data_IF_042335226514
#
_entry.id   IF_042335226514
#
_cell.length_a   1.000
_cell.length_b   1.000
_cell.length_c   1.000
_cell.angle_alpha   90.00
_cell.angle_beta   90.00
_cell.angle_gamma   90.00
#
_symmetry.space_group_name_H-M   'P 1'
#
loop_
_entity.id
_entity.type
_entity.pdbx_description
1 polymer ?
#
# COMPACT_ATOMS: atom_id res chain seq x y z
N UNK A 1 -9.07 -8.71 18.22
CA UNK A 1 -8.44 -7.21 17.93
C UNK A 1 -7.04 -7.78 16.89
N UNK A 2 -7.21 -7.64 15.91
CA UNK A 2 -5.68 -8.02 15.06
C UNK A 2 -5.51 -6.57 15.04
N UNK A 3 -3.91 -6.80 15.06
CA UNK A 3 -2.52 -5.92 14.78
C UNK A 3 -3.30 -5.20 13.88
N UNK A 4 -3.53 -3.67 13.82
CA UNK A 4 -3.39 -2.66 13.16
C UNK A 4 -1.76 -2.78 12.61
N UNK A 5 -1.57 -2.52 11.32
CA UNK A 5 -0.35 -3.63 10.61
C UNK A 5 0.37 -2.15 10.04
N UNK A 6 1.17 -2.07 11.35
CA UNK A 6 2.11 -0.78 11.53
C UNK A 6 2.60 -0.87 9.82
N UNK A 7 3.25 0.31 8.78
CA UNK A 7 3.94 -0.01 7.77
C UNK A 7 5.06 -1.04 7.82
N UNK A 8 5.03 -2.11 6.97
CA UNK A 8 5.94 -3.03 7.32
C UNK A 8 7.39 -2.59 7.28
N UNK A 9 8.31 -2.81 7.86
CA UNK A 9 9.66 -2.17 8.14
C UNK A 9 10.11 -2.76 6.09
N UNK A 10 9.94 -3.46 5.69
CA UNK A 10 10.24 -3.83 4.46
C UNK A 10 9.60 -2.96 3.16
N UNK A 11 8.29 -2.24 3.45
CA UNK A 11 7.85 -0.74 2.72
C UNK A 11 9.01 -0.08 2.76
N UNK A 12 9.04 0.19 3.64
CA UNK A 12 10.11 1.57 4.15
C UNK A 12 11.77 1.45 3.68
N UNK A 13 12.13 0.14 3.47
CA UNK A 13 12.86 -0.23 2.98
C UNK A 13 12.88 -0.81 1.89
N UNK A 14 12.12 -0.53 1.08
CA UNK A 14 11.76 -0.60 -0.31
C UNK A 14 12.35 0.86 -0.89
N UNK A 15 11.32 1.58 -0.62
CA UNK A 15 11.34 3.39 -0.60
C UNK A 15 12.74 3.43 -0.36
N UNK A 16 13.55 3.65 0.56
CA UNK A 16 14.75 3.78 1.11
C UNK A 16 15.90 3.27 -0.26
N UNK A 17 16.03 1.95 -0.36
CA UNK A 17 16.62 1.61 -1.49
C UNK A 17 16.31 2.13 -3.07
N UNK A 18 15.07 2.34 -3.40
CA UNK A 18 14.90 3.26 -4.47
C UNK A 18 15.38 4.44 -4.55
N UNK A 19 15.42 5.52 -3.27
CA UNK A 19 15.99 6.52 -3.15
C UNK A 19 17.25 6.27 -3.70
N UNK A 20 17.77 5.36 -2.92
CA UNK A 20 19.20 4.94 -3.32
C UNK A 20 19.87 5.12 -4.55
N UNK A 21 18.96 4.41 -5.40
CA UNK A 21 19.39 3.64 -6.72
C UNK A 21 19.01 5.11 -7.38
N UNK A 22 18.21 6.27 -7.30
CA UNK A 22 18.09 7.15 -8.13
C UNK A 22 18.96 7.94 -7.59
N UNK A 23 19.94 8.31 -6.88
CA UNK A 23 21.25 8.86 -5.87
C UNK A 23 22.29 8.37 -6.91
N UNK A 24 22.49 7.12 -7.17
CA UNK A 24 23.29 6.31 -7.99
C UNK A 24 23.28 6.35 -9.73
N UNK A 25 21.95 6.57 -9.78
CA UNK A 25 21.61 7.04 -11.07
C UNK A 25 22.37 8.65 -11.54
N UNK A 26 21.56 9.37 -10.66
CA UNK A 26 22.17 11.25 -10.92
C UNK A 26 23.73 11.16 -11.18
N UNK A 27 24.72 10.35 -10.27
CA UNK A 27 25.94 10.40 -10.23
C UNK A 27 26.20 9.85 -11.53
N UNK A 28 25.96 8.56 -11.75
CA UNK A 28 26.31 8.19 -13.50
C UNK A 28 25.70 9.00 -14.88
N UNK A 29 24.91 9.54 -14.71
CA UNK A 29 24.15 10.78 -15.29
C UNK A 29 25.87 11.64 -15.63
N UNK A 30 26.00 12.36 -13.99
CA UNK A 30 26.96 13.21 -14.06
C UNK A 30 28.35 12.85 -14.92
N UNK A 31 28.53 11.66 -14.77
CA UNK A 31 29.83 11.07 -15.04
C UNK A 31 30.01 10.80 -16.42
N UNK A 32 28.53 10.38 -16.78
CA UNK A 32 28.78 10.20 -18.23
C UNK A 32 28.69 11.45 -19.33
N UNK A 33 28.10 12.68 -18.62
CA UNK A 33 28.31 14.12 -19.78
C UNK A 33 29.55 14.40 -19.05
N UNK A 34 30.52 14.07 -18.07
CA UNK A 34 31.59 14.68 -17.93
C UNK A 34 32.74 13.42 -18.60
N UNK A 35 32.30 12.50 -18.61
CA UNK A 35 33.36 11.57 -19.69
C UNK A 35 32.87 11.76 -21.28
N UNK A 36 31.77 12.64 -21.67
CA UNK A 36 31.70 12.57 -22.86
C UNK A 36 32.50 14.29 -23.12
N UNK A 37 32.28 14.95 -22.12
CA UNK A 37 32.74 16.12 -22.46
C UNK A 37 34.84 16.32 -22.49
N UNK A 38 35.15 15.31 -22.22
CA UNK A 38 36.81 14.87 -21.79
C UNK A 38 37.12 14.11 -23.10
N UNK A 39 36.52 13.21 -23.60
CA UNK A 39 36.41 12.99 -24.81
C UNK A 39 36.56 13.64 -25.76
N UNK A 40 35.64 14.61 -25.90
CA UNK A 40 35.67 15.35 -26.84
C UNK A 40 36.76 16.45 -26.75
N UNK A 41 37.41 16.76 -25.71
CA UNK A 41 38.41 17.68 -25.63
C UNK A 41 39.61 17.23 -25.87
N UNK A 42 39.74 15.55 -25.98
CA UNK A 42 40.58 14.94 -26.09
C UNK A 42 41.64 14.22 -24.79
N UNK A 43 41.05 14.22 -23.40
CA UNK A 43 41.70 14.50 -22.11
C UNK A 43 41.21 12.95 -22.16
N UNK A 44 42.54 12.31 -21.15
CA UNK A 44 41.75 11.04 -20.76
C UNK A 44 40.75 10.67 -19.73
N UNK A 45 40.15 10.10 -20.20
CA UNK A 45 39.00 9.76 -19.18
C UNK A 45 39.08 8.25 -18.26
N UNK A 46 38.37 8.47 -17.13
CA UNK A 46 38.58 7.28 -15.52
C UNK A 46 37.85 6.03 -16.15
N UNK A 47 36.81 5.86 -16.99
CA UNK A 47 35.97 5.16 -17.89
C UNK A 47 34.98 5.55 -19.04
N UNK A 48 35.47 5.03 -20.00
CA UNK A 48 35.01 5.42 -21.23
C UNK A 48 33.27 5.37 -21.10
N UNK A 49 32.36 6.45 -21.70
CA UNK A 49 31.08 6.19 -22.00
C UNK A 49 30.69 5.29 -22.18
N UNK A 50 30.83 4.72 -23.10
CA UNK A 50 29.87 3.16 -23.26
C UNK A 50 29.91 2.31 -22.04
N UNK A 51 30.54 2.03 -21.08
CA UNK A 51 31.22 1.39 -20.01
C UNK A 51 29.97 1.75 -19.03
N UNK A 52 30.00 3.36 -18.54
CA UNK A 52 28.96 3.85 -17.54
C UNK A 52 27.42 3.64 -18.33
N UNK A 53 27.51 3.96 -19.24
CA UNK A 53 25.84 3.57 -19.78
C UNK A 53 25.33 2.06 -19.58
N UNK A 54 26.31 1.34 -19.75
CA UNK A 54 26.03 -0.64 -19.30
C UNK A 54 25.46 -0.10 -17.62
N UNK A 55 26.51 -0.01 -16.89
CA UNK A 55 25.94 0.23 -15.15
C UNK A 55 24.73 1.30 -15.59
N UNK A 56 24.18 2.45 -16.48
CA UNK A 56 22.80 2.99 -16.39
C UNK A 56 22.21 2.19 -16.25
N UNK A 57 21.82 1.60 -17.59
CA UNK A 57 21.09 0.00 -17.98
C UNK A 57 20.98 -0.86 -17.09
N UNK A 58 22.01 -1.30 -16.46
CA UNK A 58 22.17 -2.21 -15.57
C UNK A 58 21.47 -1.77 -13.79
N UNK A 59 21.29 -0.35 -13.50
CA UNK A 59 20.68 0.73 -12.58
C UNK A 59 18.94 0.63 -13.29
N UNK A 60 18.44 0.83 -14.34
CA UNK A 60 17.23 1.06 -15.07
C UNK A 60 16.97 -0.25 -14.47
N UNK A 61 17.00 -1.59 -14.63
CA UNK A 61 16.83 -2.63 -14.48
C UNK A 61 16.37 -3.40 -13.30
N UNK A 62 17.27 -2.44 -12.18
CA UNK A 62 17.22 -2.58 -10.68
C UNK A 62 15.55 -1.86 -10.47
N UNK A 63 15.82 -0.31 -10.67
CA UNK A 63 14.54 0.38 -10.50
C UNK A 63 13.39 -0.09 -10.77
N UNK A 64 13.59 -0.98 -12.51
CA UNK A 64 12.12 -1.31 -12.71
C UNK A 64 11.55 -2.40 -12.13
N UNK A 65 12.44 -3.29 -11.66
CA UNK A 65 12.08 -4.58 -10.43
C UNK A 65 11.84 -3.92 -9.42
N UNK A 66 12.11 -2.73 -8.96
CA UNK A 66 12.11 -2.09 -7.54
C UNK A 66 10.26 -1.92 -7.80
N UNK A 67 9.93 -1.15 -8.62
CA UNK A 67 8.66 -0.35 -9.14
C UNK A 67 7.45 -1.48 -9.34
N UNK A 68 7.69 -3.03 -9.88
CA UNK A 68 7.46 -3.70 -10.34
C UNK A 68 6.84 -4.71 -8.71
N UNK A 69 7.46 -4.72 -7.96
CA UNK A 69 7.10 -5.07 -6.27
C UNK A 69 6.51 -4.11 -5.78
N UNK A 70 6.91 -2.81 -5.50
CA UNK A 70 6.02 -1.48 -5.10
C UNK A 70 4.69 -1.83 -5.52
N UNK A 71 4.51 -1.88 -6.85
CA UNK A 71 3.46 -2.04 -7.48
C UNK A 71 2.23 -3.71 -7.44
N UNK A 72 3.09 -4.43 -6.82
CA UNK A 72 2.35 -5.63 -6.32
C UNK A 72 1.91 -5.54 -4.81
N UNK A 73 2.76 -5.18 -4.43
CA UNK A 73 2.43 -4.98 -2.58
C UNK A 73 1.30 -4.12 -3.14
N UNK A 74 1.29 -2.57 -3.69
CA UNK A 74 -0.06 -1.68 -3.66
C UNK A 74 -1.04 -2.71 -4.10
N UNK A 75 -1.24 -3.66 -5.42
CA UNK A 75 -2.54 -4.44 -5.53
C UNK A 75 -2.89 -5.19 -4.47
N UNK A 76 -2.12 -6.14 -3.76
CA UNK A 76 -2.54 -6.82 -2.13
C UNK A 76 -3.21 -5.87 -1.58
N UNK A 77 -2.30 -4.67 -1.01
CA UNK A 77 -3.20 -4.08 0.27
C UNK A 77 -4.75 -3.84 -0.73
N UNK A 78 -4.91 -2.99 -1.78
CA UNK A 78 -5.77 -2.92 -2.42
C UNK A 78 -7.29 -3.86 -1.62
N UNK A 79 -7.00 -4.93 -2.44
CA UNK A 79 -7.09 -6.80 -2.07
C UNK A 79 -7.58 -6.84 -0.63
N UNK A 80 -6.76 -6.66 0.42
CA UNK A 80 -6.85 -6.63 1.84
C UNK A 80 -8.29 -5.76 2.19
N UNK A 81 -8.20 -4.62 1.63
CA UNK A 81 -9.07 -3.58 2.27
C UNK A 81 -10.20 -3.45 1.67
N UNK A 82 -10.53 -4.19 0.42
CA UNK A 82 -11.52 -4.64 0.07
C UNK A 82 -12.14 -5.70 0.65
N UNK A 83 -11.76 -7.18 0.74
CA UNK A 83 -11.99 -7.94 1.81
C UNK A 83 -12.28 -7.77 3.14
N UNK A 84 -11.65 -6.53 4.01
CA UNK A 84 -12.08 -5.89 4.88
C UNK A 84 -13.37 -5.19 5.11
N UNK A 85 -13.64 -4.48 3.80
CA UNK A 85 -14.52 -3.63 3.84
C UNK A 85 -15.98 -4.37 3.55
N UNK A 86 -15.80 -5.41 2.89
CA UNK A 86 -17.10 -6.74 2.98
C UNK A 86 -17.29 -7.36 4.24
N UNK A 87 -16.18 -7.58 4.91
CA UNK A 87 -16.36 -8.39 6.35
C UNK A 87 -17.25 -6.99 6.91
N UNK A 88 -16.65 -5.65 7.30
CA UNK A 88 -17.58 -4.52 7.85
C UNK A 88 -19.08 -4.15 7.44
N UNK A 89 -19.34 -4.30 6.08
CA UNK A 89 -20.32 -4.47 5.25
C UNK A 89 -21.12 -5.37 6.12
N UNK A 90 -20.81 -7.05 5.87
CA UNK A 90 -21.80 -7.94 6.85
C UNK A 90 -21.91 -7.88 8.48
N UNK A 91 -20.90 -7.18 9.34
CA UNK A 91 -21.28 -7.05 10.35
C UNK A 91 -22.27 -6.04 10.54
N UNK A 92 -22.42 -5.13 9.69
CA UNK A 92 -23.24 -4.42 10.09
C UNK A 92 -24.57 -4.27 9.31
N UNK A 93 -24.61 -5.52 8.73
CA UNK A 93 -25.98 -5.92 8.19
C UNK A 93 -26.78 -6.58 9.29
N UNK A 94 -25.74 -7.90 10.35
CA UNK A 94 -25.80 -8.23 11.30
C UNK A 94 -26.67 -7.30 12.25
N UNK A 95 -25.85 -6.39 12.88
CA UNK A 95 -26.00 -5.50 13.41
C UNK A 95 -27.26 -5.20 13.18
N UNK A 96 -27.98 -4.70 11.87
CA UNK A 96 -28.91 -3.88 11.58
C UNK A 96 -29.92 -4.63 12.14
N UNK A 97 -29.97 -6.24 11.44
CA UNK A 97 -31.07 -7.18 11.41
C UNK A 97 -31.50 -7.44 13.46
N UNK A 98 -30.51 -7.46 13.78
CA UNK A 98 -30.13 -8.04 15.28
C UNK A 98 -31.06 -6.55 15.95
N UNK A 99 -30.51 -5.06 15.35
CA UNK A 99 -31.53 -4.10 16.14
C UNK A 99 -33.33 -4.85 15.86
N UNK A 100 -33.21 -4.65 14.99
CA UNK A 100 -34.88 -4.77 14.39
C UNK A 100 -35.13 -6.06 14.75
N UNK A 101 -35.00 -7.32 15.32
CA UNK A 101 -35.84 -8.49 16.35
C UNK A 101 -35.73 -7.63 17.63
N UNK A 102 -34.54 -6.78 18.43
CA UNK A 102 -34.45 -6.14 19.45
C UNK A 102 -36.08 -5.12 19.44
N UNK A 103 -35.93 -4.68 18.14
CA UNK A 103 -37.38 -3.28 18.61
C UNK A 103 -38.84 -4.56 18.28
N UNK A 104 -38.31 -5.22 17.86
CA UNK A 104 -40.04 -6.64 17.53
C UNK A 104 -40.00 -7.02 19.21
N UNK A 105 -38.86 -7.29 19.52
CA UNK A 105 -39.05 -8.07 21.36
C UNK A 105 -39.64 -7.15 22.23
N UNK A 106 -39.01 -5.79 21.73
CA UNK A 106 -39.44 -4.76 22.88
C UNK A 106 -41.37 -4.24 22.71
N UNK A 107 -41.10 -4.48 21.01
CA UNK A 107 -42.71 -3.89 20.61
C UNK A 107 -43.69 -5.35 21.55
N UNK A 108 -43.80 -6.14 21.62
CA UNK A 108 -44.08 -7.47 21.89
C UNK A 108 -44.23 -7.37 23.72
N UNK A 109 -43.25 -7.12 24.55
CA UNK A 109 -42.94 -6.83 26.09
C UNK A 109 -43.95 -5.82 26.54
N UNK A 110 -43.78 -4.87 25.72
CA UNK A 110 -45.15 -3.19 25.73
C UNK A 110 -46.34 -4.10 25.78
N UNK A 111 -46.59 -4.89 24.70
CA UNK A 111 -47.77 -5.42 24.76
C UNK A 111 -48.66 -6.15 25.86
N UNK A 112 -47.63 -7.11 26.02
CA UNK A 112 -47.88 -8.01 27.04
C UNK A 112 -47.97 -7.07 28.47
N UNK A 113 -46.96 -6.34 28.49
CA UNK A 113 -47.15 -4.93 29.34
C UNK A 113 -48.91 -4.74 29.81
N UNK A 114 -49.38 -4.26 28.67
CA UNK A 114 -50.07 -3.73 28.67
C UNK A 114 -51.89 -4.79 29.00
N UNK A 115 -51.62 -5.77 28.57
CA UNK A 115 -52.48 -7.13 28.67
C UNK A 115 -52.61 -7.38 30.20
N UNK A 116 -51.23 -7.61 30.82
CA UNK A 116 -51.37 -7.80 32.17
C UNK A 116 -52.01 -6.39 32.94
N UNK A 117 -52.03 -5.27 32.93
CA UNK A 117 -52.68 -4.29 33.30
C UNK A 117 -54.04 -4.50 33.49
N UNK A 118 -54.39 -4.56 32.01
CA UNK A 118 -55.69 -4.59 31.67
C UNK A 118 -56.57 -5.53 32.46
N UNK A 119 -55.60 -6.88 32.89
CA UNK A 119 -56.48 -8.16 33.58
C UNK A 119 -56.00 -7.52 34.86
N UNK A 120 -55.81 -6.97 35.61
CA UNK A 120 -55.77 -6.31 36.68
C UNK A 120 -56.45 -5.45 37.25
N UNK A 121 -57.23 -4.85 36.36
CA UNK A 121 -58.46 -3.82 36.74
C UNK A 121 -59.93 -4.28 36.64
#
# INVERSE_FOLDING_TARGET
MNPISTPDKTSKSLIAMNVSLLTEYQSLIDRIFASIAANVEGKPTERPPVDIMKDIVELDKKMQQGLDQIHKKILQVIKEIEIENNAIMEFVNELKSGKEQLEICLDAANETIQAINFASE
#
